data_IF_734917722149
#
_entry.id   IF_734917722149
#
_cell.length_a   1.000
_cell.length_b   1.000
_cell.length_c   1.000
_cell.angle_alpha   90.00
_cell.angle_beta   90.00
_cell.angle_gamma   90.00
#
_symmetry.space_group_name_H-M   'P 1'
#
loop_
_entity.id
_entity.type
_entity.pdbx_description
1 polymer ?
#
# COMPACT_ATOMS: atom_id res chain seq x y z
N UNK A 1 -13.42 35.94 -3.35
CA UNK A 1 -13.42 35.08 -2.80
C UNK A 1 -12.57 33.70 -3.48
N UNK A 2 -11.72 33.05 -3.19
CA UNK A 2 -10.86 32.19 -4.22
C UNK A 2 -12.35 31.11 -4.31
N UNK A 3 -12.44 30.42 -5.55
CA UNK A 3 -13.03 29.87 -5.57
C UNK A 3 -12.98 28.07 -5.66
N UNK A 4 -12.70 27.09 -5.08
CA UNK A 4 -12.28 25.97 -4.99
C UNK A 4 -12.81 25.09 -6.10
N UNK A 5 -12.23 24.97 -6.98
CA UNK A 5 -12.46 24.34 -8.10
C UNK A 5 -11.60 22.60 -7.77
N UNK A 6 -12.43 21.60 -8.49
CA UNK A 6 -11.40 20.00 -8.27
C UNK A 6 -11.05 20.14 -9.32
N UNK A 7 -9.67 19.35 -9.06
CA UNK A 7 -8.53 19.30 -10.35
C UNK A 7 -9.79 18.70 -11.38
N UNK A 8 -9.73 18.79 -12.63
CA UNK A 8 -9.73 17.87 -13.63
C UNK A 8 -10.20 16.47 -13.56
N UNK A 9 -10.99 15.78 -14.31
CA UNK A 9 -11.28 14.29 -14.11
C UNK A 9 -10.85 13.95 -12.68
N UNK A 10 -11.74 14.02 -11.43
CA UNK A 10 -10.98 14.08 -10.18
C UNK A 10 -12.49 13.28 -9.48
N UNK A 11 -14.01 13.72 -10.21
CA UNK A 11 -14.65 13.09 -9.35
C UNK A 11 -15.20 11.94 -10.13
N UNK A 12 -15.47 10.72 -9.50
CA UNK A 12 -16.06 9.53 -10.00
C UNK A 12 -17.42 9.56 -10.34
N UNK A 13 -17.57 9.08 -11.92
CA UNK A 13 -18.82 8.94 -12.44
C UNK A 13 -20.02 8.18 -11.72
N UNK A 14 -21.09 8.85 -11.42
CA UNK A 14 -22.01 7.73 -11.23
C UNK A 14 -22.51 6.51 -11.76
N UNK A 15 -22.41 6.51 -13.00
CA UNK A 15 -22.65 5.31 -14.21
C UNK A 15 -21.75 4.78 -14.37
N UNK A 16 -21.23 3.28 -14.25
CA UNK A 16 -19.96 2.97 -14.40
C UNK A 16 -20.78 1.36 -15.17
N UNK A 17 -19.80 0.79 -16.02
CA UNK A 17 -20.56 -0.52 -16.69
C UNK A 17 -21.12 -1.77 -15.80
N UNK A 18 -21.97 -2.37 -16.50
CA UNK A 18 -22.16 -3.44 -15.29
C UNK A 18 -22.00 -4.80 -16.15
N UNK A 19 -21.21 -5.76 -15.83
CA UNK A 19 -21.07 -6.90 -16.37
C UNK A 19 -21.87 -8.02 -15.50
N UNK A 20 -22.45 -8.72 -15.81
CA UNK A 20 -23.58 -9.16 -15.67
C UNK A 20 -22.83 -10.85 -15.62
N UNK A 21 -23.27 -11.81 -14.44
CA UNK A 21 -22.64 -13.21 -14.17
C UNK A 21 -22.98 -14.06 -15.39
N UNK A 22 -22.32 -15.04 -16.09
CA UNK A 22 -23.27 -16.03 -17.15
C UNK A 22 -24.36 -16.41 -16.54
N UNK A 23 -25.18 -17.30 -17.78
CA UNK A 23 -26.45 -17.97 -17.59
C UNK A 23 -26.22 -19.23 -16.86
N UNK A 24 -26.88 -19.58 -15.37
CA UNK A 24 -26.35 -21.08 -14.90
C UNK A 24 -25.40 -20.56 -13.55
N UNK A 25 -24.78 -19.31 -13.45
CA UNK A 25 -23.93 -19.09 -11.97
C UNK A 25 -24.72 -19.33 -11.08
N UNK A 26 -24.16 -19.71 -9.86
CA UNK A 26 -24.85 -20.42 -8.64
C UNK A 26 -24.49 -19.60 -7.77
N UNK A 27 -23.43 -18.84 -7.64
CA UNK A 27 -22.71 -17.91 -6.38
C UNK A 27 -22.23 -16.92 -6.57
N UNK A 28 -23.21 -16.03 -6.89
CA UNK A 28 -22.88 -14.48 -7.46
C UNK A 28 -22.28 -13.73 -6.66
N UNK A 29 -21.51 -13.11 -6.89
CA UNK A 29 -21.01 -11.93 -5.75
C UNK A 29 -20.57 -10.71 -6.76
N UNK A 30 -20.86 -9.78 -5.89
CA UNK A 30 -20.68 -8.15 -6.73
C UNK A 30 -19.66 -7.62 -6.46
N UNK A 31 -18.76 -6.84 -7.26
CA UNK A 31 -17.39 -6.73 -6.94
C UNK A 31 -17.26 -5.12 -7.86
N UNK A 32 -17.73 -3.83 -7.18
CA UNK A 32 -17.51 -2.83 -7.52
C UNK A 32 -16.06 -1.90 -7.30
N UNK A 33 -15.28 -1.63 -8.78
CA UNK A 33 -14.04 -1.42 -8.92
C UNK A 33 -13.72 -0.21 -9.90
N UNK A 34 -13.08 0.37 -9.17
CA UNK A 34 -12.37 1.61 -9.45
C UNK A 34 -11.95 1.57 -11.18
N UNK A 35 -12.53 2.23 -11.79
CA UNK A 35 -11.48 2.16 -13.33
C UNK A 35 -11.72 3.57 -13.55
N UNK A 36 -10.49 3.74 -14.18
CA UNK A 36 -9.50 5.30 -14.96
C UNK A 36 -8.28 4.86 -15.55
N UNK A 37 -8.63 5.10 -17.02
CA UNK A 37 -8.07 5.03 -18.05
C UNK A 37 -7.21 6.77 -18.45
N UNK A 38 -5.78 6.87 -18.44
CA UNK A 38 -5.68 8.25 -18.62
C UNK A 38 -5.80 9.30 -19.88
N UNK A 39 -5.51 7.88 -20.96
CA UNK A 39 -5.72 8.14 -22.45
C UNK A 39 -7.04 8.92 -22.86
N UNK A 40 -7.83 8.21 -22.23
CA UNK A 40 -9.56 8.61 -22.61
C UNK A 40 -10.30 10.01 -21.84
N UNK A 41 -9.15 10.94 -21.54
CA UNK A 41 -9.19 12.37 -20.52
C UNK A 41 -10.62 12.12 -19.88
N UNK A 42 -11.27 11.38 -19.40
CA UNK A 42 -12.19 11.13 -18.60
C UNK A 42 -12.39 10.46 -17.01
N UNK A 43 -13.27 11.44 -16.53
CA UNK A 43 -13.72 10.77 -14.93
C UNK A 43 -13.57 9.91 -14.95
N UNK A 44 -12.65 9.25 -13.55
CA UNK A 44 -13.03 8.05 -12.96
C UNK A 44 -14.81 6.91 -13.36
N UNK A 45 -14.57 6.43 -13.19
CA UNK A 45 -16.15 5.55 -13.30
C UNK A 45 -16.34 4.24 -12.19
N UNK A 46 -16.81 3.44 -11.47
CA UNK A 46 -16.86 2.78 -10.75
C UNK A 46 -17.80 1.27 -11.65
N UNK A 47 -17.01 0.17 -11.70
CA UNK A 47 -17.62 -0.54 -12.95
C UNK A 47 -17.78 -1.64 -11.74
N UNK A 48 -19.17 -2.14 -12.26
CA UNK A 48 -19.73 -3.26 -11.29
C UNK A 48 -19.57 -4.88 -12.40
N UNK A 49 -19.24 -5.98 -11.65
CA UNK A 49 -18.70 -6.96 -11.81
C UNK A 49 -19.56 -8.27 -10.99
N UNK A 50 -20.19 -9.03 -11.72
CA UNK A 50 -20.92 -10.20 -11.16
C UNK A 50 -19.88 -11.17 -11.77
N UNK A 51 -20.05 -11.65 -10.30
CA UNK A 51 -18.53 -12.95 -10.64
C UNK A 51 -18.98 -13.94 -9.73
N UNK A 52 -19.04 -15.36 -10.85
CA UNK A 52 -19.82 -16.64 -10.04
C UNK A 52 -18.41 -17.24 -9.09
N UNK A 53 -18.68 -17.24 -7.93
CA UNK A 53 -17.32 -17.69 -7.15
C UNK A 53 -17.19 -19.38 -6.93
N UNK A 54 -18.18 -19.87 -7.98
CA UNK A 54 -18.01 -21.42 -7.76
C UNK A 54 -16.42 -22.33 -8.16
N UNK A 55 -16.23 -21.11 -9.06
CA UNK A 55 -14.85 -21.90 -9.94
C UNK A 55 -13.50 -20.42 -9.58
N UNK A 56 -13.83 -19.84 -8.49
CA UNK A 56 -13.01 -18.77 -8.24
C UNK A 56 -12.29 -18.68 -6.62
N UNK A 57 -10.66 -18.31 -6.73
CA UNK A 57 -10.14 -19.04 -5.56
C UNK A 57 -11.25 -17.61 -3.93
N UNK A 58 -10.97 -18.00 -3.28
CA UNK A 58 -12.08 -17.30 -1.72
C UNK A 58 -11.30 -15.71 -1.54
N UNK A 59 -9.69 -15.49 -1.65
CA UNK A 59 -9.32 -14.17 -1.96
C UNK A 59 -9.66 -12.92 -3.04
N UNK A 60 -9.49 -11.68 -2.72
CA UNK A 60 -9.86 -10.62 -3.37
C UNK A 60 -8.56 -10.97 -5.18
N UNK A 61 -7.78 -10.86 -4.78
CA UNK A 61 -6.71 -11.62 -5.95
C UNK A 61 -7.14 -12.59 -6.61
N UNK A 62 -7.45 -13.73 -6.28
CA UNK A 62 -8.46 -14.51 -7.47
C UNK A 62 -9.63 -13.84 -7.90
N UNK A 63 -10.23 -13.25 -7.81
CA UNK A 63 -11.44 -12.63 -8.26
C UNK A 63 -11.40 -11.39 -8.99
N UNK A 64 -9.87 -10.41 -9.10
CA UNK A 64 -9.19 -9.86 -9.72
C UNK A 64 -8.98 -10.43 -11.19
N UNK A 65 -7.86 -11.39 -10.83
CA UNK A 65 -7.54 -12.53 -11.79
C UNK A 65 -8.79 -12.68 -13.02
N UNK A 66 -9.67 -13.53 -12.40
CA UNK A 66 -10.76 -14.11 -12.85
C UNK A 66 -11.71 -12.82 -13.93
N UNK A 67 -11.76 -11.92 -13.32
CA UNK A 67 -12.49 -10.88 -13.80
C UNK A 67 -11.35 -10.79 -14.94
N UNK A 68 -9.89 -10.16 -14.97
CA UNK A 68 -9.07 -9.80 -16.06
C UNK A 68 -9.01 -10.37 -16.91
N UNK A 69 -9.16 -12.30 -17.14
CA UNK A 69 -9.27 -13.44 -17.79
C UNK A 69 -10.19 -13.18 -18.54
N UNK A 70 -11.70 -13.85 -18.03
CA UNK A 70 -12.58 -14.32 -18.55
C UNK A 70 -13.68 -12.97 -19.11
N UNK A 71 -13.62 -11.56 -18.25
CA UNK A 71 -14.66 -10.85 -18.46
C UNK A 71 -14.38 -9.39 -18.92
N UNK A 72 -13.26 -9.27 -18.57
CA UNK A 72 -12.39 -7.85 -18.81
C UNK A 72 -10.96 -7.82 -19.04
N UNK A 73 -10.55 -7.93 -19.85
CA UNK A 73 -8.56 -7.86 -19.88
C UNK A 73 -8.31 -6.86 -19.74
N UNK A 74 -9.14 -5.45 -19.63
CA UNK A 74 -8.09 -4.36 -19.82
C UNK A 74 -8.24 -3.85 -18.05
N UNK A 75 -8.48 -4.29 -17.11
CA UNK A 75 -8.83 -4.21 -15.90
C UNK A 75 -7.03 -4.34 -15.37
N UNK A 76 -6.19 -3.00 -14.87
CA UNK A 76 -5.17 -3.41 -14.65
C UNK A 76 -5.12 -2.89 -12.71
N UNK A 77 -4.15 -3.58 -12.78
CA UNK A 77 -3.57 -4.11 -10.89
C UNK A 77 -2.30 -4.52 -11.16
N UNK A 78 -1.40 -4.53 -9.98
CA UNK A 78 -0.25 -4.95 -9.74
C UNK A 78 -0.20 -6.48 -8.97
N UNK A 79 0.38 -7.45 -9.44
CA UNK A 79 0.42 -8.74 -8.36
C UNK A 79 2.07 -9.37 -8.54
N UNK A 80 2.09 -9.96 -8.04
CA UNK A 80 3.57 -10.83 -7.90
C UNK A 80 3.35 -12.65 -6.76
N UNK A 81 3.58 -12.06 -5.63
CA UNK A 81 3.82 -13.55 -4.84
C UNK A 81 2.40 -14.09 -4.36
N UNK A 82 1.97 -13.49 -4.46
CA UNK A 82 0.09 -14.19 -4.07
C UNK A 82 0.29 -14.76 -2.77
N UNK A 83 1.05 -14.48 -1.56
CA UNK A 83 1.49 -14.99 -0.40
C UNK A 83 1.25 -13.80 0.62
N UNK A 84 1.08 -12.87 0.26
CA UNK A 84 1.52 -11.28 1.44
C UNK A 84 2.44 -10.97 1.60
N UNK A 85 3.50 -11.29 0.41
CA UNK A 85 5.28 -10.69 1.24
C UNK A 85 5.38 -9.84 0.31
N UNK A 86 5.26 -9.78 -1.48
CA UNK A 86 5.51 -8.63 -1.93
C UNK A 86 5.24 -7.44 -1.75
N UNK A 87 3.59 -7.03 -1.18
CA UNK A 87 3.26 -5.61 -1.77
C UNK A 87 2.74 -4.95 -2.62
N UNK A 88 2.95 -5.94 -3.60
CA UNK A 88 2.58 -5.46 -5.39
C UNK A 88 1.17 -5.34 -5.13
N UNK A 89 -0.19 -6.26 -4.28
CA UNK A 89 -1.44 -6.09 -4.64
C UNK A 89 -2.11 -5.40 -3.42
N UNK A 90 -1.18 -4.45 -2.96
CA UNK A 90 -2.02 -3.58 -1.84
C UNK A 90 -2.94 -2.58 -2.61
N UNK A 91 -3.77 -2.36 -2.63
CA UNK A 91 -5.02 -1.87 -2.67
C UNK A 91 -6.25 -1.43 -1.57
N UNK A 92 -6.94 -1.00 -1.62
CA UNK A 92 -8.35 -0.44 -0.73
C UNK A 92 -9.21 -1.20 -1.14
N UNK A 93 -9.52 -2.11 -0.34
CA UNK A 93 -10.48 -3.16 -0.51
C UNK A 93 -11.99 -3.06 0.78
N UNK A 94 -13.13 -2.28 0.15
CA UNK A 94 -13.93 -1.80 1.27
C UNK A 94 -14.01 -0.72 2.24
N UNK A 95 -13.16 0.24 1.77
CA UNK A 95 -12.63 0.89 2.68
C UNK A 95 -11.04 0.60 3.74
N UNK A 96 -10.44 -0.41 3.63
CA UNK A 96 -9.94 -1.05 4.56
C UNK A 96 -8.36 -1.06 3.21
N UNK A 97 -7.41 -0.12 3.93
CA UNK A 97 -5.85 -0.86 2.76
C UNK A 97 -5.36 -1.89 3.34
N UNK A 98 -5.16 -3.28 2.63
CA UNK A 98 -4.99 -4.23 2.14
C UNK A 98 -4.26 -4.82 1.43
N UNK A 99 -3.82 -6.22 1.13
CA UNK A 99 -2.98 -6.76 0.28
C UNK A 99 -3.90 -7.79 -0.34
N UNK A 100 -4.28 -7.56 -1.30
CA UNK A 100 -5.60 -8.61 -2.25
C UNK A 100 -5.43 -10.01 -2.17
N UNK A 101 -4.54 -10.29 -1.80
CA UNK A 101 -3.78 -11.74 -1.97
C UNK A 101 -3.96 -12.66 -0.83
N UNK A 102 -4.41 -11.53 0.39
CA UNK A 102 -4.85 -12.53 1.61
C UNK A 102 -6.11 -11.66 2.05
N UNK A 103 -6.43 -11.27 1.31
CA UNK A 103 -8.05 -10.61 2.05
C UNK A 103 -8.96 -11.85 1.26
N UNK A 104 -9.63 -12.60 2.56
CA UNK A 104 -10.67 -13.13 1.89
C UNK A 104 -12.07 -12.51 1.49
N UNK A 105 -12.99 -12.83 0.83
CA UNK A 105 -14.11 -12.15 0.13
C UNK A 105 -14.88 -12.20 0.82
N UNK A 106 -15.05 -13.39 1.96
CA UNK A 106 -16.07 -13.77 3.16
C UNK A 106 -16.20 -12.71 3.96
N UNK A 107 -15.01 -12.02 4.21
CA UNK A 107 -14.83 -11.17 5.84
C UNK A 107 -15.51 -9.61 5.36
N UNK A 108 -16.43 -9.64 3.83
CA UNK A 108 -17.31 -8.60 3.38
C UNK A 108 -18.78 -8.77 3.41
N UNK A 109 -19.15 -8.54 4.06
CA UNK A 109 -20.54 -9.23 3.61
C UNK A 109 -21.98 -9.05 2.52
N UNK A 110 -21.39 -7.84 2.10
CA UNK A 110 -21.86 -6.73 0.86
C UNK A 110 -21.11 -6.64 -0.21
N UNK A 111 -21.40 -6.01 -0.93
CA UNK A 111 -21.13 -5.71 -2.43
C UNK A 111 -19.12 -5.37 -2.25
N UNK A 112 -18.73 -6.29 -2.73
CA UNK A 112 -17.19 -5.57 -2.05
C UNK A 112 -16.58 -4.44 -3.03
N UNK A 113 -16.38 -2.74 -2.87
CA UNK A 113 -15.76 -1.82 -3.55
C UNK A 113 -14.35 -2.40 -3.50
N UNK A 114 -13.89 -2.18 -4.46
CA UNK A 114 -12.05 -2.18 -4.83
C UNK A 114 -11.59 -0.79 -5.53
N UNK A 115 -10.68 -0.20 -4.80
CA UNK A 115 -10.07 1.03 -4.84
C UNK A 115 -8.55 1.08 -5.22
N UNK A 116 -7.60 1.71 -6.21
CA UNK A 116 -6.78 1.87 -5.44
C UNK A 116 -5.73 2.15 -4.00
N UNK A 117 -4.74 1.97 -3.72
CA UNK A 117 -4.24 3.22 -2.60
C UNK A 117 -4.67 4.66 -2.69
N UNK A 118 -5.45 5.25 -1.55
CA UNK A 118 -5.86 6.55 -1.86
C UNK A 118 -4.85 7.11 -1.37
N UNK A 119 -4.91 8.88 -1.74
CA UNK A 119 -4.53 9.94 -1.64
C UNK A 119 -2.93 9.89 -2.15
N UNK A 120 -3.13 8.68 -3.35
CA UNK A 120 -1.54 8.36 -4.56
C UNK A 120 -2.04 8.72 -5.56
N UNK A 121 -1.69 9.28 -6.54
CA UNK A 121 -1.57 9.95 -8.03
C UNK A 121 -1.93 8.06 -8.48
N UNK A 122 -3.00 8.51 -9.81
CA UNK A 122 -3.60 6.71 -10.44
C UNK A 122 -2.88 6.72 -11.42
N UNK A 123 -2.16 5.89 -11.92
CA UNK A 123 -1.45 5.89 -13.43
C UNK A 123 -2.82 5.03 -14.39
N UNK A 124 -3.28 4.02 -13.75
CA UNK A 124 -4.45 3.04 -14.50
C UNK A 124 -5.13 2.36 -13.63
N UNK A 125 -6.47 2.56 -13.61
CA UNK A 125 -7.32 1.64 -13.03
C UNK A 125 -7.09 1.51 -10.95
N UNK A 126 -6.30 0.75 -10.56
CA UNK A 126 -5.98 0.12 -9.41
C UNK A 126 -4.39 0.22 -9.68
N UNK A 127 -3.86 0.83 -10.21
CA UNK A 127 -2.58 1.46 -10.49
C UNK A 127 -2.24 2.55 -9.53
N UNK A 128 -1.60 2.53 -8.34
CA UNK A 128 -1.18 4.20 -7.66
C UNK A 128 0.70 4.45 -8.40
N UNK A 129 0.89 5.84 -8.28
CA UNK A 129 2.32 6.12 -8.65
C UNK A 129 3.06 5.90 -7.33
N UNK A 130 3.67 5.25 -7.63
CA UNK A 130 4.98 5.13 -5.72
C UNK A 130 5.83 5.97 -5.90
N UNK A 131 6.19 7.13 -6.66
CA UNK A 131 7.30 7.57 -7.08
C UNK A 131 7.76 8.63 -5.56
N UNK A 132 6.70 9.11 -5.22
CA UNK A 132 7.01 9.98 -4.04
C UNK A 132 7.59 9.53 -3.13
N UNK A 133 6.57 7.98 -2.33
CA UNK A 133 6.42 6.83 -1.36
C UNK A 133 7.98 6.54 -1.78
N UNK A 134 8.62 5.96 -2.35
CA UNK A 134 10.07 5.65 -3.17
C UNK A 134 11.37 6.53 -2.66
N UNK A 135 10.70 7.74 -2.90
CA UNK A 135 11.60 8.93 -2.71
C UNK A 135 12.01 9.61 -1.63
N UNK A 136 11.20 9.16 -0.70
CA UNK A 136 10.57 9.66 0.87
C UNK A 136 11.73 8.50 1.97
N UNK A 137 11.41 6.90 1.11
CA UNK A 137 12.15 5.78 1.55
C UNK A 137 13.75 5.68 0.91
N UNK A 138 14.04 6.49 0.38
CA UNK A 138 15.36 6.68 -0.12
C UNK A 138 15.89 8.06 1.21
N UNK A 139 15.11 8.92 0.84
CA UNK A 139 15.89 10.14 1.48
C UNK A 139 16.19 9.69 2.94
N UNK A 140 15.96 8.65 4.15
CA UNK A 140 16.10 7.85 5.12
C UNK A 140 17.56 7.18 4.96
N UNK A 141 18.38 6.83 3.62
CA UNK A 141 19.47 6.27 3.64
C UNK A 141 18.99 4.88 4.17
N UNK A 142 18.51 3.96 3.31
CA UNK A 142 17.80 2.70 3.93
C UNK A 142 19.38 1.63 4.17
N UNK A 143 20.25 1.91 4.71
CA UNK A 143 21.57 1.02 4.29
C UNK A 143 22.48 0.93 5.37
N UNK A 144 23.07 -0.06 6.06
CA UNK A 144 23.96 0.38 6.75
C UNK A 144 25.04 1.42 6.62
N UNK A 145 25.31 2.25 7.15
CA UNK A 145 26.56 3.62 7.41
C UNK A 145 27.33 3.45 8.36
N UNK A 146 28.74 2.92 7.82
CA UNK A 146 29.87 2.75 8.82
C UNK A 146 30.89 3.72 8.17
N UNK A 147 31.60 4.03 9.29
CA UNK A 147 33.13 4.66 9.15
C UNK A 147 34.24 3.70 9.36
N UNK A 148 34.17 2.82 10.43
CA UNK A 148 34.89 1.82 10.49
C UNK A 148 35.42 0.18 9.48
N UNK A 149 36.36 0.29 9.18
CA UNK A 149 36.51 -0.71 8.22
C UNK A 149 35.36 -2.22 8.49
N UNK A 150 35.68 -2.85 8.10
CA UNK A 150 34.75 -4.07 8.86
C UNK A 150 35.84 -5.38 8.89
N UNK A 151 35.95 -5.87 10.13
CA UNK A 151 36.51 -7.36 10.21
C UNK A 151 37.37 -7.85 9.26
N UNK A 152 38.89 -8.11 8.99
CA UNK A 152 38.81 -8.52 7.70
C UNK A 152 38.37 -10.16 7.63
N UNK A 153 38.28 -10.91 8.69
CA UNK A 153 37.92 -12.32 8.77
C UNK A 153 36.44 -12.33 8.48
N UNK A 154 35.55 -11.67 9.20
CA UNK A 154 34.06 -12.08 9.36
C UNK A 154 33.11 -10.79 9.45
N UNK A 155 32.38 -10.75 8.75
CA UNK A 155 31.03 -10.04 9.51
C UNK A 155 30.80 -9.30 10.51
N UNK A 156 30.28 -7.75 10.71
CA UNK A 156 29.98 -7.45 11.62
C UNK A 156 29.38 -7.97 12.49
N UNK A 157 29.56 -8.28 13.55
CA UNK A 157 28.41 -9.49 14.99
C UNK A 157 27.66 -8.27 15.01
N UNK A 158 26.45 -8.93 15.82
CA UNK A 158 25.39 -8.27 16.59
C UNK A 158 24.80 -8.97 17.76
N UNK A 159 24.60 -8.75 18.43
CA UNK A 159 23.75 -9.66 19.51
C UNK A 159 22.82 -9.87 19.36
N UNK A 160 21.85 -11.37 19.92
CA UNK A 160 20.71 -11.48 20.05
C UNK A 160 19.78 -10.34 20.30
N UNK A 161 20.08 -9.47 21.64
CA UNK A 161 19.62 -8.86 21.94
C UNK A 161 19.18 -7.60 21.03
N UNK A 162 20.29 -7.37 20.15
CA UNK A 162 20.02 -6.03 19.14
C UNK A 162 19.34 -6.41 18.48
N UNK A 163 19.69 -7.79 17.81
CA UNK A 163 18.99 -8.72 16.77
C UNK A 163 17.51 -8.39 16.59
N UNK A 164 16.69 -8.53 17.83
CA UNK A 164 15.34 -8.56 18.66
C UNK A 164 14.90 -7.06 18.59
N UNK A 165 15.70 -6.01 18.32
CA UNK A 165 15.18 -4.67 18.07
C UNK A 165 15.16 -4.65 16.67
N UNK A 166 15.84 -5.33 15.90
CA UNK A 166 15.39 -5.06 14.04
C UNK A 166 14.92 -5.78 13.86
N UNK A 167 14.51 -6.85 14.46
CA UNK A 167 13.43 -7.87 13.60
C UNK A 167 12.00 -7.89 13.06
N UNK A 168 11.09 -6.72 14.04
CA UNK A 168 10.19 -6.34 13.33
C UNK A 168 10.35 -5.37 12.33
N UNK A 169 11.08 -4.57 12.49
CA UNK A 169 10.86 -3.05 11.43
C UNK A 169 11.35 -3.79 10.58
N UNK A 170 12.08 -5.00 10.55
CA UNK A 170 12.74 -5.00 8.93
C UNK A 170 11.84 -5.84 8.05
N UNK A 171 11.01 -6.51 8.62
CA UNK A 171 9.61 -7.44 8.08
C UNK A 171 8.59 -6.15 7.24
N UNK A 172 9.45 -5.20 7.18
CA UNK A 172 8.32 -4.24 6.52
C UNK A 172 8.70 -4.70 4.69
N UNK A 173 7.79 -4.58 4.10
CA UNK A 173 7.54 -5.25 2.93
C UNK A 173 7.35 -4.36 2.12
N UNK A 174 6.92 -2.16 2.61
CA UNK A 174 7.11 -1.55 1.64
C UNK A 174 5.52 -1.52 0.87
N UNK A 175 4.93 -2.33 1.71
CA UNK A 175 3.24 -2.19 0.42
C UNK A 175 2.48 -0.50 0.25
N UNK A 176 2.49 -0.02 1.08
CA UNK A 176 2.24 1.74 1.47
C UNK A 176 1.18 1.79 2.38
N UNK A 177 0.67 0.41 2.38
CA UNK A 177 -0.90 0.46 3.50
C UNK A 177 -0.86 1.68 4.00
N UNK A 178 0.23 1.52 5.04
CA UNK A 178 0.36 2.26 6.54
C UNK A 178 0.45 3.94 6.18
N UNK A 179 1.31 4.29 4.69
CA UNK A 179 1.40 5.95 4.53
C UNK A 179 0.23 5.90 4.01
N UNK A 180 -0.98 5.38 2.83
CA UNK A 180 -1.85 5.83 2.11
C UNK A 180 -2.82 5.67 3.33
N UNK A 181 -2.84 4.98 4.79
CA UNK A 181 -3.78 4.70 5.74
C UNK A 181 -3.92 6.30 6.50
N UNK A 182 -2.39 7.17 6.54
CA UNK A 182 -1.96 8.16 7.69
C UNK A 182 -2.64 9.18 7.06
N UNK A 183 -3.80 10.51 7.48
CA UNK A 183 -3.98 11.27 7.37
C UNK A 183 -3.24 12.45 7.28
N UNK A 184 -2.38 12.73 8.20
CA UNK A 184 -0.97 13.48 8.06
C UNK A 184 -0.03 13.37 6.74
N UNK A 185 -0.29 12.20 5.94
CA UNK A 185 0.12 11.70 4.79
C UNK A 185 -0.38 12.57 3.87
N UNK A 186 -1.97 12.44 3.77
CA UNK A 186 -2.65 12.58 2.47
C UNK A 186 -2.96 14.42 2.37
N UNK A 187 -2.41 15.10 3.57
CA UNK A 187 -2.44 16.73 3.59
C UNK A 187 -0.95 16.96 3.30
N UNK A 188 0.26 16.44 3.83
CA UNK A 188 1.61 16.77 3.59
C UNK A 188 2.17 15.68 2.87
N UNK A 189 2.05 14.81 1.96
CA UNK A 189 2.88 13.40 1.28
C UNK A 189 3.51 14.20 0.67
N UNK A 190 4.40 15.33 0.58
CA UNK A 190 5.51 16.06 -0.12
C UNK A 190 6.66 16.25 0.88
N UNK A 191 6.66 16.51 1.77
CA UNK A 191 7.75 16.51 2.99
C UNK A 191 7.10 15.91 4.32
N UNK A 192 5.80 15.21 4.64
CA UNK A 192 6.08 14.42 5.85
C UNK A 192 6.51 13.25 5.30
N UNK A 193 7.58 12.29 5.88
CA UNK A 193 8.10 10.78 5.81
C UNK A 193 7.08 10.26 5.82
N UNK A 194 5.79 9.78 6.15
CA UNK A 194 4.97 8.88 6.66
C UNK A 194 5.29 8.03 7.44
N UNK A 195 4.84 6.55 8.25
CA UNK A 195 4.84 5.94 8.49
C UNK A 195 5.70 4.83 8.22
N UNK A 196 5.99 4.50 7.30
CA UNK A 196 6.98 3.18 6.28
C UNK A 196 8.29 3.90 6.06
N UNK A 197 8.15 5.11 5.94
CA UNK A 197 9.66 5.26 5.75
C UNK A 197 10.09 5.87 7.28
N UNK A 198 9.22 6.38 8.70
CA UNK A 198 9.79 6.64 9.49
C UNK A 198 9.97 5.11 10.24
N UNK A 199 9.20 4.28 9.89
CA UNK A 199 9.33 2.98 10.49
C UNK A 199 10.88 2.44 10.07
N UNK A 200 11.48 2.49 8.74
CA UNK A 200 12.68 2.17 8.37
C UNK A 200 13.32 2.99 8.71
N UNK A 201 13.78 3.78 9.35
CA UNK A 201 14.57 5.20 9.55
C UNK A 201 14.65 4.55 10.88
N UNK A 202 13.61 4.27 11.85
CA UNK A 202 13.29 3.90 13.13
C UNK A 202 15.02 1.91 13.30
N UNK A 203 14.28 1.55 12.34
CA UNK A 203 15.71 0.65 11.84
C UNK A 203 16.70 1.04 11.99
N UNK A 204 16.88 1.30 11.12
CA UNK A 204 18.65 1.48 10.84
C UNK A 204 18.75 2.51 12.41
N UNK A 205 18.15 3.50 12.98
CA UNK A 205 18.61 4.22 14.40
C UNK A 205 19.04 3.26 15.57
N UNK A 206 18.18 1.51 15.66
CA UNK A 206 18.69 0.86 16.36
C UNK A 206 19.57 -0.52 16.40
N UNK A 207 20.25 -0.18 14.99
CA UNK A 207 21.11 -1.37 14.54
C UNK A 207 22.25 -0.92 15.26
N UNK A 208 22.49 -1.69 16.24
CA UNK A 208 24.07 -1.37 16.86
C UNK A 208 24.85 -1.74 16.03
N UNK A 209 25.11 -2.04 14.59
CA UNK A 209 26.22 -1.64 13.57
C UNK A 209 26.56 -0.68 13.13
N UNK A 210 25.31 0.36 12.88
CA UNK A 210 25.16 1.43 12.72
C UNK A 210 25.82 2.74 13.07
N UNK A 211 26.78 3.10 12.23
CA UNK A 211 28.00 3.77 13.13
C UNK A 211 27.07 5.51 12.76
N UNK A 212 26.01 6.10 12.14
CA UNK A 212 25.13 7.20 11.69
C UNK A 212 23.86 7.98 12.71
N UNK A 213 23.76 7.18 13.55
CA UNK A 213 22.83 7.68 14.74
C UNK A 213 22.75 9.10 14.43
N UNK A 214 23.78 9.72 14.74
CA UNK A 214 23.47 11.18 14.66
C UNK A 214 22.90 12.19 13.40
N UNK A 215 23.49 11.78 12.95
CA UNK A 215 23.30 12.51 11.24
C UNK A 215 21.79 11.84 10.62
N UNK A 216 21.44 10.64 11.31
CA UNK A 216 20.07 9.78 10.80
C UNK A 216 19.06 10.99 11.48
N UNK A 217 19.19 11.49 13.01
CA UNK A 217 18.86 12.24 13.83
C UNK A 217 18.31 13.23 13.54
N UNK A 218 19.66 14.38 13.32
CA UNK A 218 19.43 15.77 12.43
C UNK A 218 18.82 15.58 11.18
N UNK A 219 18.62 14.82 9.93
CA UNK A 219 18.09 14.37 9.03
C UNK A 219 16.39 14.27 9.70
N UNK A 220 16.12 14.09 10.53
CA UNK A 220 14.68 13.45 10.87
C UNK A 220 13.84 14.50 11.13
N UNK A 221 14.98 15.29 12.58
CA UNK A 221 14.65 16.81 13.29
C UNK A 221 13.81 17.65 12.14
N UNK A 222 13.20 17.72 11.48
CA UNK A 222 12.41 18.86 10.66
C UNK A 222 10.70 18.69 10.87
N UNK A 223 10.65 19.76 10.97
CA UNK A 223 9.00 19.90 11.27
C UNK A 223 7.49 19.59 10.54
N UNK A 224 8.33 18.87 9.51
CA UNK A 224 7.55 18.50 8.03
C UNK A 224 7.55 16.95 8.41
N UNK A 225 8.91 16.39 8.36
CA UNK A 225 9.28 15.32 8.59
C UNK A 225 9.11 14.50 9.25
N UNK A 226 9.68 14.46 10.64
CA UNK A 226 8.99 13.42 11.76
C UNK A 226 7.87 13.93 12.23
N UNK A 227 7.69 15.49 12.77
CA UNK A 227 6.93 16.09 13.82
C UNK A 227 5.62 15.85 13.13
N UNK A 228 4.94 15.91 11.67
CA UNK A 228 3.86 15.96 11.66
C UNK A 228 3.13 14.57 11.56
N UNK A 229 3.80 13.81 12.58
CA UNK A 229 2.99 12.69 13.29
C UNK A 229 2.36 13.05 14.51
N UNK A 230 1.01 13.19 14.08
CA UNK A 230 -0.11 13.55 15.28
C UNK A 230 -0.77 12.22 15.88
N UNK A 231 -0.24 10.96 15.90
CA UNK A 231 -0.48 9.92 16.65
C UNK A 231 -1.74 9.52 16.64
N UNK A 232 -2.49 9.11 15.14
CA UNK A 232 -3.82 9.18 15.07
C UNK A 232 -3.88 7.91 15.01
N UNK A 233 -2.62 7.07 14.52
CA UNK A 233 -2.53 5.27 14.70
C UNK A 233 -2.60 4.44 13.32
N UNK A 234 -3.53 5.43 12.57
CA UNK A 234 -4.05 4.43 11.57
C UNK A 234 -3.38 3.45 11.27
N UNK A 235 -2.15 3.43 11.25
CA UNK A 235 -1.06 3.29 9.94
C UNK A 235 -0.88 1.62 11.73
N UNK A 236 -1.36 1.47 12.32
CA UNK A 236 -0.65 0.27 13.22
C UNK A 236 -2.09 -0.30 13.03
N UNK A 237 -3.22 -0.43 12.25
CA UNK A 237 -4.49 -0.83 12.02
C UNK A 237 -4.20 -1.66 10.57
N UNK A 238 -3.43 -1.05 9.87
CA UNK A 238 -3.15 -1.47 8.35
C UNK A 238 -1.56 -2.11 8.58
N UNK A 239 -0.77 -2.54 9.29
CA UNK A 239 0.66 -3.46 9.65
C UNK A 239 0.14 -4.54 9.04
N UNK A 240 0.77 -5.01 7.80
CA UNK A 240 0.83 -6.55 7.42
C UNK A 240 1.55 -7.44 8.59
N UNK A 241 2.64 -6.64 9.36
CA UNK A 241 3.49 -7.23 10.38
C UNK A 241 2.50 -7.78 11.58
N UNK A 242 1.53 -7.10 12.13
CA UNK A 242 0.31 -7.76 12.92
C UNK A 242 -0.47 -8.72 12.21
N UNK A 243 -0.49 -9.19 11.20
CA UNK A 243 -1.21 -10.76 10.26
C UNK A 243 -0.55 -11.41 10.99
N UNK A 244 0.62 -11.41 10.88
CA UNK A 244 2.18 -12.58 10.51
C UNK A 244 2.37 -13.33 12.61
N UNK A 245 1.76 -12.45 13.43
CA UNK A 245 1.74 -12.35 14.89
C UNK A 245 0.49 -12.96 15.56
N UNK A 246 -0.20 -13.55 15.12
CA UNK A 246 -1.42 -14.01 15.91
C UNK A 246 -1.70 -15.71 15.40
#
# INVERSE_FOLDING_TARGET
>A
MAEFSLPANSKIRKEGRVYKAPAGATKIRVFKIYRFDPDANENPRLDTYEVDMEHCGPMVLGVLIKIKNEIDATLTFRRSCREGICGSCAMNIDGKNALACISACDEVKRDIKIYPLPHLPVIKDLVPDLTNFYAQYASIKPWLQTRTPPPPDRERLQSKQDQQHIDRPSACILCACCSTACPSYWWNSERYLGPAALLAAYRWLVDSRDEATGERLDELEDPFRLYRCHTIMNCTERSEERRVGK
#
